data_IF_658310102740
#
_entry.id   IF_658310102740
#
_cell.length_a   1.000
_cell.length_b   1.000
_cell.length_c   1.000
_cell.angle_alpha   90.00
_cell.angle_beta   90.00
_cell.angle_gamma   90.00
#
_symmetry.space_group_name_H-M   'P 1'
#
loop_
_entity.id
_entity.type
_entity.pdbx_description
1 polymer ?
#
# COMPACT_ATOMS: atom_id res chain seq x y z
N UNK A 1 -74.53 -44.75 -5.44
CA UNK A 1 -74.28 -43.99 -6.77
C UNK A 1 -73.45 -43.17 -5.95
N UNK A 2 -71.87 -43.46 -6.05
CA UNK A 2 -70.95 -42.39 -5.29
C UNK A 2 -70.46 -42.20 -6.19
N UNK A 3 -69.78 -41.09 -7.14
CA UNK A 3 -68.71 -40.89 -7.91
C UNK A 3 -67.19 -40.97 -7.51
N UNK A 4 -66.23 -41.56 -8.59
CA UNK A 4 -65.07 -41.66 -8.44
C UNK A 4 -64.41 -40.52 -8.64
N UNK A 5 -63.99 -39.65 -7.77
CA UNK A 5 -63.01 -38.20 -7.81
C UNK A 5 -62.34 -37.83 -7.06
N UNK A 6 -62.36 -38.43 -5.75
CA UNK A 6 -61.25 -37.33 -4.69
C UNK A 6 -60.29 -38.60 -4.05
N UNK A 7 -59.89 -39.37 -5.00
CA UNK A 7 -57.90 -40.30 -4.83
C UNK A 7 -56.96 -39.75 -5.87
N UNK A 8 -57.89 -39.00 -7.01
CA UNK A 8 -56.30 -38.51 -7.38
C UNK A 8 -55.80 -37.25 -7.44
N UNK A 9 -56.37 -36.48 -6.54
CA UNK A 9 -56.32 -35.38 -6.04
C UNK A 9 -54.93 -35.23 -4.75
N UNK A 10 -54.85 -36.27 -4.03
CA UNK A 10 -53.71 -36.11 -2.95
C UNK A 10 -52.45 -37.19 -3.17
N UNK A 11 -52.62 -37.09 -4.30
CA UNK A 11 -51.30 -37.73 -5.13
C UNK A 11 -50.12 -37.32 -5.74
N UNK A 12 -50.53 -35.56 -6.59
CA UNK A 12 -50.29 -34.69 -6.88
C UNK A 12 -49.66 -33.55 -5.91
N UNK A 13 -50.08 -33.18 -4.92
CA UNK A 13 -49.70 -32.68 -3.93
C UNK A 13 -48.23 -32.98 -2.99
N UNK A 14 -47.90 -34.15 -3.12
CA UNK A 14 -47.12 -34.60 -2.31
C UNK A 14 -45.24 -34.95 -2.93
N UNK A 15 -45.48 -34.70 -4.17
CA UNK A 15 -44.57 -34.77 -4.90
C UNK A 15 -44.08 -32.78 -5.27
N UNK A 16 -44.54 -31.88 -4.92
CA UNK A 16 -44.12 -30.64 -5.48
C UNK A 16 -43.23 -30.19 -4.02
N UNK A 17 -43.40 -31.07 -2.93
CA UNK A 17 -42.85 -30.20 -1.44
C UNK A 17 -41.24 -30.78 -1.38
N UNK A 18 -40.74 -31.40 -1.91
CA UNK A 18 -39.56 -32.42 -1.73
C UNK A 18 -38.60 -31.73 -3.19
N UNK A 19 -39.15 -30.47 -3.51
CA UNK A 19 -37.93 -30.41 -5.03
C UNK A 19 -37.01 -28.78 -4.33
N UNK A 20 -37.42 -27.96 -2.93
CA UNK A 20 -36.28 -26.97 -3.25
C UNK A 20 -35.48 -27.64 -1.78
N UNK A 21 -35.17 -28.68 -1.15
CA UNK A 21 -33.35 -28.62 -0.61
C UNK A 21 -32.35 -29.19 -0.96
N UNK A 22 -32.82 -29.56 -2.66
CA UNK A 22 -31.25 -30.05 -3.15
C UNK A 22 -30.13 -28.54 -4.09
N UNK A 23 -30.63 -27.43 -3.09
CA UNK A 23 -30.50 -25.95 -4.68
C UNK A 23 -29.07 -25.79 -3.37
N UNK A 24 -28.34 -26.24 -1.76
CA UNK A 24 -28.23 -25.39 -1.18
C UNK A 24 -26.68 -26.01 -0.82
N UNK A 25 -26.56 -27.04 -1.86
CA UNK A 25 -24.68 -27.48 -1.66
C UNK A 25 -23.51 -27.41 -2.64
N UNK A 26 -24.35 -25.81 -3.09
CA UNK A 26 -22.78 -25.45 -4.20
C UNK A 26 -21.58 -25.71 -3.17
N UNK A 27 -21.11 -26.97 -3.25
CA UNK A 27 -19.82 -26.97 -2.77
C UNK A 27 -18.52 -26.05 -3.22
N UNK A 28 -18.44 -24.80 -2.36
CA UNK A 28 -17.49 -23.76 -3.11
C UNK A 28 -16.39 -24.55 -4.07
N UNK A 29 -16.02 -24.29 -4.81
CA UNK A 29 -15.13 -24.95 -5.95
C UNK A 29 -13.96 -24.52 -4.91
N UNK A 30 -12.86 -25.43 -5.00
CA UNK A 30 -11.40 -25.13 -3.99
C UNK A 30 -10.95 -24.12 -4.64
N UNK A 31 -10.86 -23.42 -3.89
CA UNK A 31 -9.71 -22.08 -4.33
C UNK A 31 -8.59 -22.28 -3.74
N UNK A 32 -7.47 -21.29 -4.30
CA UNK A 32 -7.21 -21.36 -5.80
C UNK A 32 -6.80 -23.13 -6.01
N UNK A 33 -7.37 -22.77 -7.62
CA UNK A 33 -6.99 -23.99 -8.41
C UNK A 33 -6.31 -24.03 -9.72
N UNK A 34 -5.35 -22.61 -9.85
CA UNK A 34 -4.85 -21.88 -10.67
C UNK A 34 -4.36 -21.17 -10.12
N UNK A 35 -2.99 -20.59 -10.66
CA UNK A 35 -2.16 -19.27 -10.81
C UNK A 35 -2.79 -18.16 -10.33
N UNK A 36 -1.83 -17.28 -9.36
CA UNK A 36 -2.74 -16.12 -8.39
C UNK A 36 -2.10 -15.03 -9.00
N UNK A 37 -2.70 -14.23 -9.64
CA UNK A 37 -1.53 -12.78 -10.50
C UNK A 37 -1.45 -11.90 -8.74
N UNK A 38 -0.45 -11.69 -8.65
CA UNK A 38 0.14 -10.38 -7.86
C UNK A 38 0.42 -8.86 -8.38
N UNK A 39 -0.28 -8.15 -8.63
CA UNK A 39 0.44 -6.65 -9.07
C UNK A 39 0.76 -5.78 -8.07
N UNK A 40 1.68 -5.39 -8.56
CA UNK A 40 2.72 -4.42 -7.70
C UNK A 40 2.49 -3.37 -8.24
N UNK A 41 2.31 -2.05 -7.88
CA UNK A 41 1.93 -0.67 -8.75
C UNK A 41 3.28 0.01 -8.66
N UNK A 42 4.61 -0.40 -8.40
CA UNK A 42 5.97 0.34 -8.58
C UNK A 42 7.29 -0.56 -9.62
N UNK A 43 8.21 -0.04 -9.78
CA UNK A 43 8.86 -0.61 -10.33
C UNK A 43 9.95 -2.04 -9.67
N UNK A 44 10.78 -3.18 -9.74
CA UNK A 44 11.25 -4.34 -9.12
C UNK A 44 12.03 -3.18 -8.07
N UNK A 45 12.83 -3.60 -6.93
CA UNK A 45 13.33 -3.32 -6.26
C UNK A 45 13.32 -2.39 -4.94
N UNK A 46 11.77 -1.79 -4.92
CA UNK A 46 10.87 -0.91 -4.08
C UNK A 46 10.18 -1.43 -2.80
N UNK A 47 10.06 -0.97 -1.25
CA UNK A 47 9.20 -1.87 -0.40
C UNK A 47 8.41 -2.81 -1.18
N UNK A 48 7.15 -2.29 -2.05
CA UNK A 48 5.65 -2.54 -2.26
C UNK A 48 6.54 -4.32 -2.88
N UNK A 49 7.59 -4.22 -4.10
CA UNK A 49 7.77 -5.03 -4.59
C UNK A 49 8.62 -6.54 -3.39
N UNK A 50 9.41 -6.19 -3.03
CA UNK A 50 10.01 -6.79 -1.52
C UNK A 50 9.06 -7.47 -0.67
N UNK A 51 8.03 -7.28 -0.37
CA UNK A 51 7.31 -7.58 0.19
C UNK A 51 6.08 -9.01 -0.59
N UNK A 52 6.02 -8.10 -1.91
CA UNK A 52 4.86 -9.11 -2.04
C UNK A 52 6.22 -10.43 -2.73
N UNK A 53 7.13 -10.14 -3.10
CA UNK A 53 7.81 -11.40 -3.51
C UNK A 53 8.41 -12.28 -1.93
N UNK A 54 8.56 -11.44 -0.83
CA UNK A 54 8.42 -12.48 0.23
C UNK A 54 7.14 -12.99 0.68
N UNK A 55 6.07 -12.58 0.64
CA UNK A 55 4.67 -13.51 0.56
C UNK A 55 4.60 -14.22 -0.24
N UNK A 56 4.67 -14.17 -1.64
CA UNK A 56 4.00 -14.85 -2.73
C UNK A 56 4.94 -16.69 -2.44
N UNK A 57 5.44 -16.44 -2.28
CA UNK A 57 6.13 -17.83 -2.28
C UNK A 57 5.31 -18.76 -0.80
N UNK A 58 5.04 -18.02 0.16
CA UNK A 58 4.21 -18.14 1.70
C UNK A 58 3.03 -18.46 1.02
N UNK A 59 2.06 -18.08 0.40
CA UNK A 59 0.85 -18.19 -0.17
C UNK A 59 0.90 -19.42 -1.10
N UNK A 60 1.77 -19.42 -1.74
CA UNK A 60 1.81 -20.81 -2.66
C UNK A 60 2.13 -22.04 -1.90
N UNK A 61 3.14 -21.66 -0.84
CA UNK A 61 3.30 -23.02 -0.22
C UNK A 61 2.15 -23.69 0.95
N UNK A 62 1.35 -22.52 1.38
CA UNK A 62 -0.06 -22.51 2.09
C UNK A 62 -0.92 -23.04 1.14
N UNK A 63 -1.02 -22.57 0.28
CA UNK A 63 -2.52 -22.63 -0.48
C UNK A 63 -2.30 -23.32 -2.54
N UNK A 64 -1.09 -24.13 -2.08
CA UNK A 64 -0.33 -25.22 -3.06
C UNK A 64 -0.84 -24.65 -5.06
N UNK A 65 -1.07 -23.11 -5.09
CA UNK A 65 -0.80 -22.80 -5.75
C UNK A 65 0.15 -21.71 -6.19
N UNK A 66 0.61 -21.07 -7.58
CA UNK A 66 2.02 -20.41 -7.75
C UNK A 66 1.03 -18.88 -7.47
N UNK A 67 1.72 -18.06 -6.76
CA UNK A 67 1.26 -16.32 -6.97
C UNK A 67 2.37 -15.64 -7.21
N UNK A 68 2.39 -15.22 -8.43
CA UNK A 68 3.18 -14.73 -9.38
C UNK A 68 3.03 -13.00 -9.47
N UNK A 69 4.27 -12.49 -9.23
CA UNK A 69 4.33 -11.26 -9.21
C UNK A 69 4.42 -10.53 -10.08
N UNK A 70 3.78 -9.53 -10.40
CA UNK A 70 3.62 -8.71 -12.12
C UNK A 70 3.54 -7.27 -11.58
N UNK A 71 4.91 -6.89 -11.90
CA UNK A 71 5.03 -5.22 -11.81
C UNK A 71 4.45 -4.56 -12.74
N UNK A 72 3.74 -3.72 -12.49
CA UNK A 72 2.81 -3.04 -13.60
C UNK A 72 2.98 -0.91 -13.09
N UNK A 73 4.23 -0.81 -13.21
CA UNK A 73 4.42 1.14 -12.57
C UNK A 73 4.17 2.07 -13.92
N UNK A 74 3.60 3.11 -13.25
CA UNK A 74 3.11 4.09 -14.50
C UNK A 74 1.45 5.08 -13.46
N UNK A 75 1.78 6.33 -13.53
CA UNK A 75 0.57 7.30 -12.94
C UNK A 75 0.42 6.69 -11.82
N UNK A 76 1.63 7.38 -10.60
CA UNK A 76 1.82 6.73 -9.45
C UNK A 76 1.04 5.63 -9.09
N UNK A 77 0.95 4.50 -9.43
CA UNK A 77 0.30 3.52 -9.35
C UNK A 77 -1.06 3.38 -9.79
N UNK A 78 -1.66 3.52 -10.29
CA UNK A 78 -2.92 4.30 -10.55
C UNK A 78 -2.92 2.81 -11.96
N UNK A 79 -2.38 2.60 -12.69
CA UNK A 79 -1.85 1.55 -13.62
C UNK A 79 -2.80 0.04 -13.22
N UNK A 80 -1.62 -0.38 -11.80
CA UNK A 80 -1.84 -1.62 -11.30
C UNK A 80 -2.94 -1.85 -10.42
N UNK A 81 -3.52 -0.25 -10.00
CA UNK A 81 -4.60 -0.07 -9.25
C UNK A 81 -5.88 -0.53 -9.98
N UNK A 82 -6.25 0.33 -10.89
CA UNK A 82 -7.17 0.06 -11.72
C UNK A 82 -6.89 -1.29 -12.68
N UNK A 83 -5.96 -1.72 -12.63
CA UNK A 83 -5.94 -3.47 -13.40
C UNK A 83 -6.49 -4.24 -12.10
N UNK A 84 -6.52 -3.97 -11.04
CA UNK A 84 -6.94 -5.12 -9.59
C UNK A 84 -8.56 -5.02 -9.89
N UNK A 85 -8.75 -3.51 -9.73
CA UNK A 85 -10.35 -3.41 -9.21
C UNK A 85 -10.69 -3.46 -10.55
N UNK A 86 -10.65 -3.93 -11.75
CA UNK A 86 -11.05 -4.02 -13.25
C UNK A 86 -11.01 -5.18 -13.22
N UNK A 87 -10.71 -6.24 -12.42
CA UNK A 87 -10.37 -7.62 -12.51
C UNK A 87 -11.32 -8.25 -12.57
N UNK A 88 -11.40 -9.51 -13.10
CA UNK A 88 -12.69 -11.12 -12.21
C UNK A 88 -12.68 -11.01 -11.05
N UNK A 89 -13.90 -10.60 -9.85
CA UNK A 89 -13.87 -10.83 -8.08
C UNK A 89 -13.80 -12.27 -8.08
N UNK A 90 -12.60 -12.76 -8.56
CA UNK A 90 -12.58 -14.57 -8.19
C UNK A 90 -11.35 -15.35 -7.41
N UNK A 91 -10.58 -13.74 -7.24
CA UNK A 91 -9.82 -14.11 -5.97
C UNK A 91 -8.28 -14.16 -6.79
N UNK A 92 -8.16 -14.39 -8.24
CA UNK A 92 -7.01 -14.25 -9.08
C UNK A 92 -6.16 -13.73 -9.88
N UNK A 93 -6.56 -12.72 -9.46
CA UNK A 93 -6.06 -11.29 -9.36
C UNK A 93 -5.83 -10.15 -8.36
N UNK A 94 -4.87 -9.88 -7.70
CA UNK A 94 -4.82 -9.38 -6.42
C UNK A 94 -3.81 -8.49 -6.58
N UNK A 95 -3.69 -6.96 -5.41
CA UNK A 95 -2.73 -6.03 -5.18
C UNK A 95 -2.23 -5.92 -4.19
N UNK A 96 -0.75 -6.03 -3.98
CA UNK A 96 -0.05 -5.78 -2.92
C UNK A 96 -0.02 -3.74 -3.64
N UNK A 97 -0.70 -2.93 -2.51
CA UNK A 97 -0.89 -1.70 -2.41
C UNK A 97 -0.42 -0.70 -1.58
N UNK A 98 -0.19 0.45 -1.21
CA UNK A 98 0.19 1.01 -0.12
C UNK A 98 -0.80 2.39 -0.34
N UNK A 99 -0.12 3.26 0.76
CA UNK A 99 -1.03 4.44 1.39
C UNK A 99 -1.68 5.25 0.64
N UNK A 100 -0.52 5.48 -0.62
CA UNK A 100 -0.53 5.96 -1.69
C UNK A 100 -1.47 5.82 -2.79
N UNK A 101 -1.63 4.54 -3.11
CA UNK A 101 -2.50 3.85 -4.35
C UNK A 101 -4.09 3.68 -3.83
N UNK A 102 -3.76 3.33 -2.14
CA UNK A 102 -5.40 2.44 -1.68
C UNK A 102 -5.99 3.95 -0.77
N UNK A 103 -5.41 4.94 -0.58
CA UNK A 103 -5.91 5.77 0.48
C UNK A 103 -6.09 7.62 -0.25
N UNK A 104 -4.62 7.48 -0.82
CA UNK A 104 -4.51 8.95 -1.03
C UNK A 104 -4.79 9.33 -2.51
N UNK A 105 -4.76 8.23 -3.40
CA UNK A 105 -4.81 8.68 -5.50
C UNK A 105 -6.34 8.97 -5.59
N UNK A 106 -7.22 8.22 -4.50
CA UNK A 106 -8.48 8.55 -4.78
C UNK A 106 -8.81 10.17 -4.74
N UNK A 107 -8.24 11.19 -4.03
CA UNK A 107 -8.62 12.38 -3.94
C UNK A 107 -7.79 12.73 -4.67
N UNK A 108 -6.59 12.71 -4.95
CA UNK A 108 -5.57 13.30 -6.22
C UNK A 108 -5.84 13.75 -7.10
N UNK A 109 -6.50 12.33 -7.73
CA UNK A 109 -6.48 11.79 -9.26
C UNK A 109 -8.37 11.68 -9.76
N UNK A 110 -9.17 12.29 -8.94
CA UNK A 110 -10.46 12.40 -8.48
C UNK A 110 -10.92 13.13 -9.82
N UNK A 111 -10.14 13.84 -10.57
CA UNK A 111 -10.54 13.88 -11.88
C UNK A 111 -10.73 13.18 -13.04
N UNK A 112 -9.40 12.22 -13.21
CA UNK A 112 -9.33 11.59 -14.24
C UNK A 112 -9.07 10.15 -14.06
N UNK A 113 -9.05 9.13 -12.72
CA UNK A 113 -9.39 8.08 -12.42
C UNK A 113 -11.11 7.79 -11.85
N UNK A 114 -11.01 6.55 -12.65
CA UNK A 114 -12.44 6.17 -12.34
C UNK A 114 -12.95 5.38 -11.46
N UNK A 115 -11.59 4.64 -10.86
CA UNK A 115 -11.46 3.86 -10.04
C UNK A 115 -11.58 4.03 -8.22
N UNK A 116 -12.40 3.66 -7.82
CA UNK A 116 -12.08 4.62 -5.85
C UNK A 116 -11.29 3.15 -5.60
N UNK A 117 -10.41 3.01 -5.06
CA UNK A 117 -9.71 1.89 -4.15
C UNK A 117 -10.93 1.91 -2.79
N UNK A 118 -11.22 2.94 -2.03
CA UNK A 118 -12.26 2.88 -1.19
C UNK A 118 -13.91 1.86 -1.09
N UNK A 119 -13.88 1.79 -2.41
CA UNK A 119 -15.46 1.38 -3.12
C UNK A 119 -15.19 0.19 -3.87
N UNK A 120 -14.06 0.03 -4.68
CA UNK A 120 -13.75 -0.92 -5.70
C UNK A 120 -12.85 -1.96 -5.34
N UNK A 121 -12.03 -2.30 -4.70
CA UNK A 121 -11.73 -3.54 -4.01
C UNK A 121 -11.60 -2.94 -1.92
N UNK A 122 -11.53 -4.88 -1.22
CA UNK A 122 -11.52 -5.15 -0.45
C UNK A 122 -10.29 -5.27 0.29
N UNK A 123 -10.03 -4.75 1.36
CA UNK A 123 -8.48 -5.32 2.29
C UNK A 123 -8.50 -6.81 2.43
N UNK A 124 -7.80 -7.08 2.17
CA UNK A 124 -7.30 -8.81 2.61
C UNK A 124 -6.58 -8.62 3.93
N UNK A 125 -5.57 -8.08 3.67
CA UNK A 125 -4.78 -7.70 5.05
C UNK A 125 -3.93 -6.60 4.99
N UNK A 126 -3.63 -5.75 5.90
CA UNK A 126 -2.33 -5.17 6.18
C UNK A 126 -1.06 -6.08 6.23
N UNK A 127 -0.27 -5.67 5.57
CA UNK A 127 0.95 -6.54 5.38
C UNK A 127 2.31 -6.23 6.59
N UNK A 128 2.48 -5.14 6.15
CA UNK A 128 4.23 -4.39 7.29
C UNK A 128 3.60 -2.84 7.21
N UNK A 129 4.12 -2.54 8.14
CA UNK A 129 4.64 -0.86 8.32
C UNK A 129 6.16 -0.72 7.83
N UNK A 130 6.52 0.65 7.32
CA UNK A 130 7.36 0.78 7.07
C UNK A 130 8.14 2.22 7.33
N UNK A 131 8.85 2.42 8.08
CA UNK A 131 9.43 3.61 8.55
C UNK A 131 9.90 3.97 7.59
N UNK A 132 9.74 5.74 7.62
CA UNK A 132 9.90 6.27 6.23
C UNK A 132 11.70 7.79 6.66
N UNK A 133 12.21 7.82 6.04
CA UNK A 133 13.46 8.95 6.70
C UNK A 133 13.58 10.10 5.06
N UNK A 134 13.57 10.94 6.43
CA UNK A 134 13.90 12.08 5.73
C UNK A 134 15.62 12.29 5.20
N UNK A 135 15.75 12.43 3.48
CA UNK A 135 17.28 11.87 3.20
C UNK A 135 17.62 13.17 2.69
N UNK A 136 18.78 13.00 2.71
CA UNK A 136 19.46 14.34 1.63
C UNK A 136 20.30 13.69 1.01
N UNK A 137 20.48 13.91 -0.39
CA UNK A 137 21.90 13.82 -0.95
C UNK A 137 23.12 14.46 -0.71
N UNK A 138 24.53 13.51 -0.30
CA UNK A 138 25.69 13.68 0.33
C UNK A 138 26.58 14.78 -0.02
N UNK A 139 26.02 15.33 -1.28
CA UNK A 139 26.27 16.43 -1.74
C UNK A 139 25.52 17.91 -1.00
N UNK A 140 24.76 17.81 -0.75
CA UNK A 140 23.66 18.92 -0.55
C UNK A 140 24.38 19.27 1.13
N UNK A 141 24.94 20.68 1.18
CA UNK A 141 25.55 21.12 2.53
C UNK A 141 25.01 20.46 3.76
N UNK A 142 23.52 20.84 4.02
CA UNK A 142 23.22 20.88 5.29
C UNK A 142 23.08 19.70 6.13
N UNK A 143 23.01 19.34 7.02
CA UNK A 143 22.76 17.90 7.63
C UNK A 143 21.59 17.49 9.11
N UNK A 144 20.92 18.60 9.00
CA UNK A 144 19.75 18.70 9.83
C UNK A 144 18.81 19.10 9.37
N UNK A 145 17.59 19.41 9.73
CA UNK A 145 16.02 19.54 9.45
C UNK A 145 16.06 21.58 9.79
N UNK A 146 17.18 21.96 10.27
CA UNK A 146 17.42 23.49 10.89
C UNK A 146 18.05 24.04 9.38
N UNK A 147 19.16 23.43 9.70
CA UNK A 147 20.10 23.56 8.68
C UNK A 147 19.22 23.23 7.41
N UNK A 148 18.71 22.91 6.91
CA UNK A 148 18.11 22.78 5.34
C UNK A 148 17.18 23.73 5.56
N UNK A 149 16.33 24.24 6.49
CA UNK A 149 15.46 25.25 6.52
C UNK A 149 16.31 26.58 6.15
N UNK A 150 17.06 26.71 6.86
CA UNK A 150 17.98 27.82 6.67
C UNK A 150 18.40 28.16 5.26
N UNK A 151 19.33 27.13 4.80
CA UNK A 151 19.61 26.81 3.51
C UNK A 151 18.63 27.50 2.52
N UNK A 152 17.05 26.78 2.62
CA UNK A 152 16.32 27.09 1.81
C UNK A 152 15.71 28.02 1.77
N UNK A 153 15.50 29.23 2.90
CA UNK A 153 14.78 30.35 3.32
C UNK A 153 16.28 30.98 2.23
N UNK A 154 17.51 31.04 2.23
CA UNK A 154 18.43 32.21 1.33
C UNK A 154 18.76 31.50 0.17
N UNK A 155 17.99 30.16 -0.05
CA UNK A 155 18.14 29.84 -1.86
C UNK A 155 16.56 29.79 -2.14
N UNK A 156 15.77 30.36 -1.97
CA UNK A 156 14.35 30.35 -2.79
C UNK A 156 14.28 29.55 -4.14
N UNK A 157 13.33 28.43 -4.00
CA UNK A 157 13.42 27.74 -5.19
C UNK A 157 14.71 27.13 -5.60
N UNK A 158 15.73 26.66 -5.23
CA UNK A 158 16.81 26.20 -5.41
C UNK A 158 16.68 24.66 -5.08
N UNK A 159 15.66 24.26 -4.03
CA UNK A 159 15.98 22.86 -3.42
C UNK A 159 15.14 22.24 -4.25
N UNK A 160 15.45 20.87 -5.02
CA UNK A 160 14.60 19.84 -5.57
C UNK A 160 14.54 18.64 -4.49
N UNK A 161 13.29 18.16 -4.66
CA UNK A 161 12.98 17.05 -3.85
C UNK A 161 12.59 16.08 -5.04
N UNK A 162 12.59 14.77 -4.83
CA UNK A 162 11.92 13.36 -5.17
C UNK A 162 10.42 12.99 -4.36
N UNK A 163 10.05 12.33 -5.30
CA UNK A 163 9.18 11.61 -5.01
C UNK A 163 8.57 10.37 -5.68
N UNK A 164 7.87 9.65 -5.10
CA UNK A 164 7.33 8.74 -6.31
C UNK A 164 6.14 8.77 -7.29
N UNK A 165 6.04 10.46 -7.54
CA UNK A 165 4.95 10.85 -8.36
C UNK A 165 4.03 11.55 -7.59
N UNK A 166 3.38 12.29 -8.55
CA UNK A 166 2.20 13.65 -7.91
C UNK A 166 1.24 12.82 -7.27
N UNK A 167 0.94 13.68 -5.87
CA UNK A 167 0.05 13.12 -5.02
C UNK A 167 0.26 11.95 -4.13
N UNK A 168 1.48 11.01 -4.35
CA UNK A 168 1.80 10.12 -3.50
C UNK A 168 2.43 10.72 -1.56
N UNK A 169 2.56 10.02 -0.99
CA UNK A 169 2.57 10.26 0.17
C UNK A 169 3.94 11.11 0.60
N UNK A 170 5.35 10.67 -0.35
CA UNK A 170 6.77 11.48 0.08
C UNK A 170 5.76 12.65 -0.69
N UNK A 171 5.05 12.69 -1.22
CA UNK A 171 5.04 14.61 -2.47
C UNK A 171 4.18 15.03 -1.38
N UNK A 172 3.24 14.93 -0.66
CA UNK A 172 2.38 15.26 0.50
C UNK A 172 2.73 15.73 1.74
N UNK A 173 4.21 14.98 1.88
CA UNK A 173 5.16 15.23 3.42
C UNK A 173 5.75 16.13 2.79
N UNK A 174 6.23 16.37 2.25
CA UNK A 174 7.39 17.18 1.75
C UNK A 174 6.20 18.44 1.49
N UNK A 175 5.35 18.53 0.88
CA UNK A 175 4.50 20.16 1.10
C UNK A 175 4.05 20.27 2.18
N UNK A 176 3.61 19.20 3.21
CA UNK A 176 3.72 19.63 4.68
C UNK A 176 4.85 20.04 5.27
N UNK A 177 5.62 19.92 4.86
CA UNK A 177 7.10 19.71 5.69
C UNK A 177 7.66 21.28 4.87
N UNK A 178 7.22 21.08 4.13
CA UNK A 178 7.29 22.94 3.04
C UNK A 178 6.95 24.35 3.69
N UNK A 179 5.66 23.77 3.81
CA UNK A 179 4.26 24.73 4.49
C UNK A 179 5.09 24.90 5.78
N UNK A 180 4.74 24.05 6.27
CA UNK A 180 4.99 24.18 8.13
C UNK A 180 6.16 24.62 8.61
N UNK A 181 7.89 25.22 7.70
CA UNK A 181 8.59 25.57 7.58
C UNK A 181 9.15 26.51 6.75
N UNK A 182 7.55 27.55 6.08
CA UNK A 182 7.80 28.51 5.42
C UNK A 182 9.23 28.71 4.57
N UNK A 183 9.02 27.57 3.71
CA UNK A 183 10.37 27.46 2.67
C UNK A 183 9.49 26.65 1.79
N UNK A 184 10.21 27.06 0.24
CA UNK A 184 9.99 26.81 -1.24
C UNK A 184 11.04 25.66 -1.65
N UNK A 185 9.94 24.74 -2.34
CA UNK A 185 10.72 23.58 -2.79
C UNK A 185 10.00 22.80 -4.05
N UNK A 186 11.18 22.56 -5.02
CA UNK A 186 10.56 21.96 -6.42
C UNK A 186 10.59 20.34 -6.57
N UNK A 187 9.73 20.61 -6.60
CA UNK A 187 8.93 19.01 -6.58
C UNK A 187 9.22 18.10 -8.44
N UNK A 188 10.09 17.21 -8.16
CA UNK A 188 10.81 16.33 -9.39
C UNK A 188 10.35 14.61 -9.30
N UNK A 189 9.21 14.51 -9.99
CA UNK A 189 8.32 13.18 -9.59
C UNK A 189 9.15 12.06 -10.18
N UNK A 190 9.33 10.86 -9.73
CA UNK A 190 9.85 9.94 -10.28
C UNK A 190 8.94 8.10 -10.05
N UNK A 191 8.27 8.24 -11.30
CA UNK A 191 7.55 7.23 -11.60
C UNK A 191 7.59 5.87 -11.08
N UNK A 192 8.97 5.17 -10.92
CA UNK A 192 9.73 3.74 -10.82
C UNK A 192 9.56 3.95 -9.08
N UNK A 193 9.37 5.16 -8.44
CA UNK A 193 9.32 5.29 -6.97
C UNK A 193 10.77 4.81 -6.66
N UNK A 194 10.73 4.27 -5.37
CA UNK A 194 12.53 4.15 -5.30
C UNK A 194 13.87 3.66 -5.62
N UNK A 195 13.34 2.97 -6.95
CA UNK A 195 14.16 2.46 -7.09
C UNK A 195 14.96 3.85 -8.52
N UNK A 196 14.12 5.03 -8.71
CA UNK A 196 14.19 5.78 -9.80
C UNK A 196 14.88 6.63 -8.75
N UNK A 197 14.19 6.98 -7.45
CA UNK A 197 14.81 8.40 -6.67
C UNK A 197 15.91 7.85 -6.19
N UNK A 198 16.69 6.87 -6.09
CA UNK A 198 17.70 6.51 -5.16
C UNK A 198 18.94 6.73 -5.91
N UNK A 199 19.16 6.64 -7.36
CA UNK A 199 20.12 7.06 -8.24
C UNK A 199 20.23 8.79 -8.21
N UNK A 200 18.78 9.34 -8.38
CA UNK A 200 18.96 10.58 -8.61
C UNK A 200 19.58 11.29 -7.15
N UNK A 201 19.22 11.13 -5.81
CA UNK A 201 19.56 11.41 -5.05
C UNK A 201 21.34 11.17 -4.32
N UNK A 202 21.94 10.09 -4.96
CA UNK A 202 23.07 10.04 -4.97
C UNK A 202 24.17 10.93 -5.76
N UNK A 203 23.22 11.03 -7.15
CA UNK A 203 23.48 12.41 -8.03
C UNK A 203 23.91 13.21 -7.56
N UNK A 204 22.79 13.53 -6.61
CA UNK A 204 22.78 15.00 -6.33
C UNK A 204 21.87 16.08 -7.23
N UNK A 205 21.30 15.05 -8.64
CA UNK A 205 20.12 15.93 -9.57
C UNK A 205 18.60 16.53 -8.49
N UNK A 206 18.80 15.66 -7.53
CA UNK A 206 17.69 16.06 -6.59
C UNK A 206 18.27 16.06 -4.92
N UNK A 207 18.08 16.79 -4.37
CA UNK A 207 18.47 17.26 -2.54
C UNK A 207 18.17 16.39 -1.95
N UNK A 208 16.47 16.28 -1.63
CA UNK A 208 15.74 15.67 -0.52
C UNK A 208 14.64 14.63 -1.10
N UNK A 209 14.40 14.16 -0.21
CA UNK A 209 12.91 13.23 -0.16
C UNK A 209 12.69 12.73 1.17
N UNK A 210 11.45 12.37 1.46
CA UNK A 210 10.86 11.47 2.02
C UNK A 210 10.50 10.18 1.53
N UNK A 211 11.50 8.86 1.86
CA UNK A 211 11.51 7.65 1.49
C UNK A 211 11.30 6.78 2.58
N UNK A 212 10.86 5.46 1.86
CA UNK A 212 11.28 4.52 3.07
C UNK A 212 12.46 3.94 3.58
N UNK A 213 12.29 3.23 4.50
CA UNK A 213 13.65 3.16 4.75
C UNK A 213 14.22 1.88 4.90
N UNK A 214 13.34 1.14 4.18
CA UNK A 214 13.68 -0.12 3.73
C UNK A 214 14.83 -0.18 2.31
N UNK A 215 14.14 0.77 1.89
CA UNK A 215 14.60 0.97 0.27
C UNK A 215 16.00 1.70 0.78
N UNK A 216 16.27 2.46 1.40
CA UNK A 216 17.60 3.90 1.46
C UNK A 216 18.69 2.97 2.87
N UNK A 217 18.58 2.31 3.59
CA UNK A 217 19.12 1.62 4.73
C UNK A 217 20.82 1.58 4.60
N UNK A 218 21.00 0.83 3.44
CA UNK A 218 22.45 0.36 2.53
C UNK A 218 23.03 1.46 2.75
N UNK A 219 22.07 2.87 1.59
CA UNK A 219 22.83 3.51 0.99
C UNK A 219 23.32 4.84 2.10
N UNK A 220 22.17 4.75 3.25
CA UNK A 220 22.83 5.73 4.10
C UNK A 220 24.37 4.94 5.02
N UNK A 221 23.86 3.75 5.39
CA UNK A 221 25.26 2.73 6.20
C UNK A 221 26.71 2.77 5.12
N UNK A 222 26.35 3.11 3.85
CA UNK A 222 27.54 3.13 3.11
C UNK A 222 27.68 4.79 2.59
N UNK A 223 27.12 5.82 3.63
CA UNK A 223 27.50 7.46 3.60
C UNK A 223 27.57 7.76 2.29
N UNK A 224 26.57 7.06 1.50
CA UNK A 224 26.08 7.67 0.11
C UNK A 224 24.92 8.55 0.22
N UNK A 225 24.44 8.03 1.05
CA UNK A 225 22.60 9.91 1.93
C UNK A 225 22.59 9.58 3.10
N UNK A 226 22.57 11.12 3.12
CA UNK A 226 22.34 11.73 4.82
C UNK A 226 21.23 11.32 5.10
N UNK A 227 21.06 10.66 5.95
CA UNK A 227 19.44 10.50 6.88
C UNK A 227 19.19 11.88 8.05
N UNK A 228 18.44 12.46 7.43
CA UNK A 228 18.40 14.21 8.62
C UNK A 228 17.46 13.43 9.47
N UNK A 229 16.40 13.00 9.50
CA UNK A 229 15.12 12.79 10.42
C UNK A 229 14.33 11.49 10.21
N UNK A 230 14.10 10.79 11.31
CA UNK A 230 12.90 9.64 11.09
C UNK A 230 11.53 10.33 11.15
N UNK A 231 10.37 9.05 10.37
CA UNK A 231 8.64 10.09 10.26
C UNK A 231 8.61 9.05 12.16
N UNK A 232 9.06 8.25 12.33
CA UNK A 232 8.76 7.30 13.43
C UNK A 232 8.72 8.20 14.74
N UNK A 233 7.73 8.02 15.78
CA UNK A 233 7.35 8.35 16.90
C UNK A 233 8.63 8.71 17.86
N UNK A 234 9.07 7.48 17.61
CA UNK A 234 10.29 7.20 18.29
C UNK A 234 11.80 6.91 17.30
N UNK A 235 13.12 7.12 17.81
CA UNK A 235 14.43 6.69 17.25
C UNK A 235 14.21 5.87 16.82
N UNK A 236 14.80 5.08 15.13
CA UNK A 236 14.76 3.77 14.84
C UNK A 236 16.11 2.99 15.80
N UNK A 237 15.81 2.17 15.81
CA UNK A 237 17.27 0.92 16.27
C UNK A 237 18.15 1.02 15.74
N UNK A 238 17.82 1.22 14.54
CA UNK A 238 19.48 0.85 13.21
C UNK A 238 20.06 2.20 12.79
N UNK A 239 19.03 3.58 13.27
CA UNK A 239 19.89 4.95 13.08
C UNK A 239 19.49 5.66 14.52
N UNK A 240 20.32 5.04 15.63
CA UNK A 240 19.72 5.25 16.87
C UNK A 240 20.27 6.92 17.14
N UNK A 241 20.93 7.83 16.40
CA UNK A 241 21.77 8.88 15.55
C UNK A 241 21.00 9.78 15.25
N UNK A 242 20.37 9.05 14.51
CA UNK A 242 18.94 10.43 13.89
C UNK A 242 17.59 10.77 14.41
N UNK A 243 17.61 11.67 14.14
CA UNK A 243 16.27 12.59 15.48
C UNK A 243 15.04 12.02 14.45
N UNK A 244 13.89 11.99 15.43
CA UNK A 244 12.94 11.82 14.93
C UNK A 244 12.48 13.51 14.50
N UNK A 245 11.45 13.88 13.42
CA UNK A 245 10.68 14.55 12.82
C UNK A 245 10.03 15.55 14.01
N UNK A 246 9.65 14.74 14.31
CA UNK A 246 9.16 14.99 15.85
C UNK A 246 9.89 15.88 16.80
N UNK A 247 11.06 15.06 17.42
CA UNK A 247 12.05 15.80 17.98
C UNK A 247 12.83 16.98 17.33
N UNK A 248 12.64 17.47 15.80
CA UNK A 248 12.72 18.43 15.54
C UNK A 248 11.88 19.91 15.09
N UNK A 249 10.70 19.69 15.96
CA UNK A 249 9.99 20.18 16.53
C UNK A 249 8.45 20.19 15.10
N UNK A 250 8.66 19.09 14.09
CA UNK A 250 7.55 18.15 12.90
C UNK A 250 6.94 17.42 13.07
N UNK A 251 5.96 17.70 14.58
CA UNK A 251 5.42 16.59 14.88
C UNK A 251 4.44 16.25 13.90
N UNK A 252 3.91 14.45 13.60
CA UNK A 252 2.84 14.40 12.65
C UNK A 252 2.82 15.08 11.21
N UNK A 253 4.68 15.42 11.10
CA UNK A 253 5.26 15.50 9.46
C UNK A 253 5.77 14.05 9.16
N UNK A 254 5.62 13.29 7.72
CA UNK A 254 5.81 12.30 7.53
C UNK A 254 4.78 10.91 8.33
N UNK A 255 4.91 9.87 6.86
CA UNK A 255 3.45 9.03 6.45
C UNK A 255 4.71 7.60 7.25
N UNK A 256 3.88 7.07 7.87
CA UNK A 256 3.97 5.74 8.68
C UNK A 256 3.51 4.66 7.26
N UNK A 257 4.31 4.53 6.14
CA UNK A 257 3.45 3.54 5.51
C UNK A 257 3.17 2.21 5.59
N UNK A 258 2.28 1.63 5.27
CA UNK A 258 1.71 0.32 5.34
C UNK A 258 2.02 0.19 4.11
N UNK A 259 2.31 -1.01 3.59
CA UNK A 259 1.58 -2.05 2.68
C UNK A 259 0.65 -3.55 2.92
N UNK A 260 -0.05 -3.28 1.94
CA UNK A 260 -1.40 -4.32 2.14
C UNK A 260 -1.75 -5.02 0.95
N UNK A 261 -2.41 -6.55 1.26
CA UNK A 261 -2.98 -7.31 -0.14
C UNK A 261 -4.33 -7.08 -0.18
N UNK A 262 -4.99 -6.58 -1.19
CA UNK A 262 -6.04 -6.11 -2.05
C UNK A 262 -6.99 -7.12 -3.00
N UNK A 263 -8.03 -7.48 -3.01
CA UNK A 263 -8.90 -8.17 -3.95
C UNK A 263 -9.82 -6.88 -4.38
N UNK A 264 -10.12 -7.37 -5.80
CA UNK A 264 -11.80 -6.74 -6.24
C UNK A 264 -12.71 -6.64 -5.36
N UNK A 265 -13.83 -5.20 -4.91
CA UNK A 265 -14.22 -5.29 -3.52
C UNK A 265 -15.50 -6.18 -3.97
N UNK A 266 -16.08 -7.34 -4.88
CA UNK A 266 -17.22 -8.33 -5.31
C UNK A 266 -16.51 -9.58 -4.96
N UNK A 267 -15.20 -9.95 -4.64
CA UNK A 267 -14.08 -11.05 -4.15
C UNK A 267 -15.60 -11.83 -3.41
N UNK A 268 -15.68 -13.35 -3.18
CA UNK A 268 -16.43 -13.61 -2.21
C UNK A 268 -15.99 -13.88 -1.40
N UNK A 269 -16.55 -13.42 0.02
CA UNK A 269 -15.99 -13.51 1.41
C UNK A 269 -15.09 -14.57 1.92
N UNK A 270 -15.72 -15.97 1.56
CA UNK A 270 -14.94 -17.04 1.84
C UNK A 270 -13.18 -17.01 1.03
N UNK A 271 -13.23 -16.64 -0.24
CA UNK A 271 -12.12 -16.53 -0.57
C UNK A 271 -10.73 -15.68 -0.31
N UNK A 272 -11.58 -14.54 0.15
CA UNK A 272 -11.21 -12.73 1.26
C UNK A 272 -10.68 -13.74 2.15
N UNK A 273 -11.47 -14.25 2.91
CA UNK A 273 -11.30 -14.89 4.29
C UNK A 273 -9.86 -15.72 4.36
N UNK A 274 -10.09 -17.04 3.21
CA UNK A 274 -8.98 -17.48 3.31
C UNK A 274 -7.33 -17.17 2.72
N UNK A 275 -7.68 -16.18 1.77
CA UNK A 275 -6.16 -15.37 1.52
C UNK A 275 -6.06 -15.00 3.44
N UNK A 276 -7.03 -13.92 3.86
CA UNK A 276 -6.52 -13.25 5.00
C UNK A 276 -5.58 -14.84 6.28
N UNK A 277 -6.38 -15.75 5.93
CA UNK A 277 -5.96 -16.23 7.25
C UNK A 277 -4.35 -17.20 6.61
N UNK A 278 -4.17 -17.37 5.07
CA UNK A 278 -2.97 -17.99 4.61
C UNK A 278 -1.83 -16.31 5.21
N UNK A 279 -1.87 -15.35 4.86
CA UNK A 279 -1.18 -14.25 4.70
C UNK A 279 -0.65 -13.77 6.71
N UNK A 280 -1.80 -14.24 7.58
CA UNK A 280 -1.83 -14.51 8.80
C UNK A 280 -0.89 -15.55 9.34
N UNK A 281 -0.95 -16.84 8.70
CA UNK A 281 0.19 -17.87 8.85
C UNK A 281 1.65 -17.70 8.43
N UNK A 282 1.25 -17.18 7.24
CA UNK A 282 2.70 -16.79 6.72
C UNK A 282 3.83 -15.82 7.60
N UNK A 283 2.90 -14.26 7.89
CA UNK A 283 3.42 -13.37 8.16
C UNK A 283 3.87 -13.77 9.89
N UNK A 284 2.81 -14.98 10.50
CA UNK A 284 3.62 -14.88 11.63
C UNK A 284 4.95 -15.92 12.57
N UNK A 285 4.96 -16.51 10.97
CA UNK A 285 6.17 -17.23 11.48
C UNK A 285 7.69 -16.67 12.27
N UNK A 286 8.39 -16.87 12.77
CA UNK A 286 9.33 -16.50 13.52
C UNK A 286 10.28 -16.25 12.35
N UNK A 287 10.67 -16.94 11.23
CA UNK A 287 11.85 -16.39 9.94
C UNK A 287 11.17 -15.16 9.44
N UNK A 288 10.42 -15.30 8.88
CA UNK A 288 9.67 -13.99 8.10
C UNK A 288 9.42 -12.94 8.72
N UNK A 289 9.40 -12.83 10.35
CA UNK A 289 9.55 -11.41 11.16
C UNK A 289 10.58 -11.19 11.19
N UNK A 290 11.98 -12.20 11.24
CA UNK A 290 13.20 -12.17 11.29
C UNK A 290 13.77 -11.37 10.01
N UNK A 291 13.55 -11.62 8.85
CA UNK A 291 13.80 -11.25 7.62
C UNK A 291 13.26 -10.11 7.34
N UNK A 292 12.10 -10.14 7.54
CA UNK A 292 11.26 -8.59 7.33
C UNK A 292 11.93 -7.42 8.23
N UNK A 293 12.40 -7.25 9.54
CA UNK A 293 12.90 -6.93 10.65
C UNK A 293 14.27 -6.55 10.42
N UNK A 294 15.19 -7.52 9.52
CA UNK A 294 16.03 -7.17 8.31
C UNK A 294 16.31 -6.01 7.23
N UNK A 295 14.58 -5.80 6.85
CA UNK A 295 14.83 -5.20 5.59
C UNK A 295 14.00 -3.84 6.36
N UNK A 296 13.64 -3.74 7.69
CA UNK A 296 13.09 -2.52 8.15
C UNK A 296 11.42 -2.27 7.78
N UNK A 297 11.11 -4.23 8.35
CA UNK A 297 9.64 -4.01 7.92
C UNK A 297 9.52 -4.66 8.85
N UNK A 298 7.92 -4.21 9.91
CA UNK A 298 7.51 -4.27 10.83
C UNK A 298 5.99 -5.23 10.46
N UNK A 299 5.87 -6.60 10.72
CA UNK A 299 4.89 -7.14 10.90
C UNK A 299 3.59 -6.37 11.26
N UNK A 300 2.86 -6.30 10.02
CA UNK A 300 1.06 -5.32 10.87
C UNK A 300 -0.01 -5.68 10.83
N UNK A 301 -0.14 -7.31 10.52
CA UNK A 301 -1.22 -8.00 9.69
C UNK A 301 -2.54 -7.41 11.00
N UNK A 302 -3.69 -7.35 9.89
CA UNK A 302 -4.75 -6.47 10.26
C UNK A 302 -5.74 -7.83 11.41
N UNK A 303 -6.20 -7.64 12.27
CA UNK A 303 -7.12 -8.63 12.74
C UNK A 303 -8.44 -9.13 11.82
N UNK A 304 -8.86 -8.63 11.08
CA UNK A 304 -9.77 -9.35 9.97
C UNK A 304 -9.54 -8.20 8.75
N UNK A 305 -10.15 -8.64 7.50
CA UNK A 305 -10.25 -7.87 6.79
C UNK A 305 -11.34 -6.84 6.21
N UNK A 306 -12.32 -6.94 7.57
CA UNK A 306 -13.06 -5.88 7.84
C UNK A 306 -12.32 -4.56 7.77
N UNK A 307 -11.53 -4.76 9.55
CA UNK A 307 -10.92 -3.88 9.59
C UNK A 307 -9.92 -3.16 9.09
N UNK A 308 -9.57 -3.78 8.29
CA UNK A 308 -7.87 -3.11 7.15
C UNK A 308 -9.12 -2.93 6.65
N UNK A 309 -9.93 -3.06 5.66
CA UNK A 309 -11.08 -2.15 4.78
C UNK A 309 -11.42 -1.15 5.38
N UNK A 310 -11.79 -0.98 6.84
CA UNK A 310 -12.73 0.16 7.12
C UNK A 310 -11.39 1.34 7.47
N UNK A 311 -10.18 0.60 8.22
CA UNK A 311 -8.58 1.52 8.20
C UNK A 311 -8.89 2.18 7.07
N UNK A 312 -7.83 1.76 5.84
CA UNK A 312 -8.46 2.27 4.66
C UNK A 312 -9.44 3.76 3.99
N UNK A 313 -10.72 3.45 4.19
CA UNK A 313 -11.44 4.11 4.51
C UNK A 313 -11.86 5.08 5.20
N UNK A 314 -11.22 5.13 6.09
CA UNK A 314 -10.61 6.47 7.51
C UNK A 314 -9.54 7.00 6.71
N UNK A 315 -8.26 6.34 6.66
CA UNK A 315 -7.37 7.02 6.06
C UNK A 315 -7.42 8.04 4.79
N UNK A 316 -8.70 7.37 3.75
CA UNK A 316 -8.72 7.98 2.44
C UNK A 316 -9.53 9.49 2.62
N UNK A 317 -10.37 9.15 3.46
CA UNK A 317 -11.19 10.64 4.37
C UNK A 317 -10.19 11.53 4.52
N UNK A 318 -9.14 11.37 5.64
CA UNK A 318 -7.90 12.40 6.24
C UNK A 318 -7.05 12.66 5.00
N UNK A 319 -6.41 11.75 3.96
CA UNK A 319 -5.80 12.23 3.15
C UNK A 319 -6.66 13.01 2.10
N UNK A 320 -7.94 13.02 1.54
CA UNK A 320 -8.69 14.12 0.98
C UNK A 320 -8.55 15.22 1.57
N UNK A 321 -8.83 15.17 3.08
CA UNK A 321 -9.08 16.73 3.66
C UNK A 321 -7.15 17.46 3.18
N UNK A 322 -5.82 16.61 3.29
CA UNK A 322 -4.35 17.26 2.99
C UNK A 322 -4.33 17.45 1.78
N UNK A 323 -4.99 16.64 0.92
CA UNK A 323 -5.02 17.08 -0.59
C UNK A 323 -5.60 18.20 -0.99
N UNK A 324 -6.88 18.33 -0.28
CA UNK A 324 -7.55 19.86 -0.75
C UNK A 324 -6.99 20.92 0.05
N UNK A 325 -6.15 21.12 1.28
CA UNK A 325 -5.54 21.61 1.91
C UNK A 325 -4.50 22.07 1.23
N UNK A 326 -3.56 21.05 0.32
CA UNK A 326 -2.16 22.02 -0.42
C UNK A 326 -2.61 21.78 -1.74
N UNK A 327 -3.78 21.90 -2.09
CA UNK A 327 -4.76 22.10 -3.22
C UNK A 327 -4.27 21.15 -4.88
N UNK A 328 -3.68 19.93 -3.88
CA UNK A 328 -2.80 18.80 -4.76
C UNK A 328 -4.25 18.45 -5.73
N UNK A 329 -4.02 18.81 -7.13
CA UNK A 329 -5.41 18.11 -8.03
C UNK A 329 -4.52 17.85 -9.17
N UNK A 330 -4.61 16.75 -9.72
CA UNK A 330 -4.29 15.99 -10.94
C UNK A 330 -5.06 16.66 -12.07
N UNK A 331 -5.08 17.28 -12.69
CA UNK A 331 -6.65 17.45 -14.09
C UNK A 331 -6.11 16.28 -15.26
#
# INVERSE_FOLDING_TARGET
FDPPGTMRRLALAVVAVLLPLAAAAQSAEPYPTRPVKVLVPYAPGGATDIIARHIAPKLQEALGQAFVVDNRAGASGNIALEAAAKAAPDGYTLLVGNVSTNAINESTFATVMQTRPSRDLVGISKLVEIPHVFVAAISFPPNTVAETIEWAKKNPGKLNYASAGLGTYPHLDMLRFAKAAGIELTHIPYKGGAAQMLPALMSGDVQLAFINLASTIEQIRAGRLKAIATTMPTRVPELPNVPTMAEQGFPGIGTNAWQGLFAPAATPKPIVDKLHAAVVAALSRPEMKEMLAQQLMTVAVSKSPQDFTEQVRTETQAWSEVVRDNKVKID
#
